data_IF_845465400659
#
_entry.id   IF_845465400659
#
_cell.length_a   1.000
_cell.length_b   1.000
_cell.length_c   1.000
_cell.angle_alpha   90.00
_cell.angle_beta   90.00
_cell.angle_gamma   90.00
#
_symmetry.space_group_name_H-M   'P 1'
#
loop_
_entity.id
_entity.type
_entity.pdbx_description
1 polymer ?
#
# COMPACT_ATOMS: atom_id res chain seq x y z
N UNK A 1 -9.79 25.70 -20.24
CA UNK A 1 -10.11 25.13 -19.12
C UNK A 1 -9.33 25.36 -18.00
N UNK A 2 -10.08 25.45 -16.96
CA UNK A 2 -10.17 25.49 -15.19
C UNK A 2 -9.30 24.39 -15.16
N UNK A 3 -7.87 24.31 -15.04
CA UNK A 3 -7.08 23.16 -14.26
C UNK A 3 -8.03 22.97 -13.23
N UNK A 4 -8.63 21.89 -12.48
CA UNK A 4 -8.87 21.41 -11.71
C UNK A 4 -7.27 21.19 -10.56
N UNK A 5 -7.33 22.49 -9.32
CA UNK A 5 -5.93 22.28 -8.70
C UNK A 5 -6.33 22.44 -7.02
N UNK A 6 -5.44 21.54 -6.30
CA UNK A 6 -5.45 21.42 -5.07
C UNK A 6 -4.27 22.46 -5.25
N UNK A 7 -4.03 23.62 -4.32
CA UNK A 7 -2.82 24.26 -3.92
C UNK A 7 -2.90 24.34 -2.32
N UNK A 8 -2.04 24.03 -1.64
CA UNK A 8 -1.12 24.19 -0.11
C UNK A 8 -0.05 25.09 -0.39
N UNK A 9 -0.13 26.25 0.47
CA UNK A 9 0.58 27.21 0.81
C UNK A 9 1.64 27.01 2.56
N UNK A 10 1.81 26.65 2.77
CA UNK A 10 2.92 26.52 4.35
C UNK A 10 2.08 25.56 5.09
N UNK A 11 1.32 24.59 4.70
CA UNK A 11 0.19 23.87 5.23
C UNK A 11 0.61 22.84 6.46
N UNK A 12 0.04 23.53 7.48
CA UNK A 12 0.94 22.76 8.90
C UNK A 12 -0.13 22.12 9.92
N UNK A 13 0.03 20.68 10.70
CA UNK A 13 -0.77 20.58 11.45
C UNK A 13 0.25 19.46 12.60
N UNK A 14 0.12 20.49 13.29
CA UNK A 14 0.47 19.67 14.70
C UNK A 14 -0.19 18.87 15.83
N UNK A 15 -0.21 17.92 16.58
CA UNK A 15 -1.24 17.89 17.51
C UNK A 15 -0.21 17.57 18.92
N UNK A 16 -0.95 18.06 20.06
CA UNK A 16 -0.81 17.83 21.30
C UNK A 16 0.25 16.68 21.87
N UNK A 17 1.30 16.91 22.32
CA UNK A 17 2.25 16.12 22.92
C UNK A 17 3.40 15.27 22.13
N UNK A 18 3.09 15.52 20.60
CA UNK A 18 3.81 15.24 19.61
C UNK A 18 5.33 16.41 19.50
N UNK A 19 6.23 15.49 19.07
CA UNK A 19 7.72 16.49 19.42
C UNK A 19 7.86 17.18 17.99
N UNK A 20 7.48 16.68 16.87
CA UNK A 20 7.23 16.73 16.08
C UNK A 20 5.95 16.97 15.04
N UNK A 21 5.57 18.07 13.79
CA UNK A 21 4.13 17.99 13.26
C UNK A 21 3.81 16.80 12.91
N UNK A 22 2.98 16.87 12.49
CA UNK A 22 2.31 15.27 11.95
C UNK A 22 1.90 15.88 10.25
N UNK A 23 2.05 17.21 10.39
CA UNK A 23 2.74 17.71 8.68
C UNK A 23 3.24 18.68 8.50
N UNK A 24 4.23 18.87 8.62
CA UNK A 24 5.47 20.13 8.45
C UNK A 24 4.86 21.23 7.46
N UNK A 25 5.39 22.70 7.50
CA UNK A 25 4.49 23.07 6.63
C UNK A 25 5.34 23.09 5.54
N UNK A 26 4.46 22.66 4.26
CA UNK A 26 3.87 22.12 3.35
C UNK A 26 3.35 23.20 2.17
N UNK A 27 4.42 23.14 1.09
CA UNK A 27 3.80 23.64 -0.50
C UNK A 27 3.79 22.72 -1.03
N UNK A 28 2.73 22.24 -2.04
CA UNK A 28 2.72 21.73 -3.62
C UNK A 28 1.29 21.90 -4.04
N UNK A 29 1.22 21.29 -5.43
CA UNK A 29 0.28 21.72 -6.26
C UNK A 29 -0.07 20.84 -7.07
N UNK A 30 -1.59 20.25 -6.71
CA UNK A 30 -1.97 18.92 -7.43
C UNK A 30 -3.02 18.86 -8.36
N UNK A 31 -2.81 18.44 -9.31
CA UNK A 31 -3.36 18.68 -10.70
C UNK A 31 -4.33 17.57 -10.77
N UNK A 32 -5.74 17.83 -12.14
CA UNK A 32 -6.62 16.72 -12.78
C UNK A 32 -6.20 16.45 -14.04
N UNK A 33 -7.20 15.44 -14.10
CA UNK A 33 -6.77 14.20 -15.04
C UNK A 33 -6.00 13.22 -14.76
N UNK A 34 -5.27 13.09 -14.09
CA UNK A 34 -4.17 11.80 -13.81
C UNK A 34 -4.57 11.84 -12.40
N UNK A 35 -3.93 10.60 -11.52
CA UNK A 35 -3.65 10.14 -10.65
C UNK A 35 -2.65 10.77 -10.00
N UNK A 36 -2.73 11.21 -8.63
CA UNK A 36 -1.71 11.71 -7.77
C UNK A 36 -1.91 10.78 -6.73
N UNK A 37 0.28 10.24 -6.07
CA UNK A 37 0.08 9.60 -5.02
C UNK A 37 0.85 10.32 -4.39
N UNK A 38 -0.15 10.08 -3.09
CA UNK A 38 0.70 10.66 -1.76
C UNK A 38 1.22 9.39 -0.72
N UNK A 39 2.75 9.19 -0.71
CA UNK A 39 3.19 7.95 -0.56
C UNK A 39 3.89 8.59 0.66
N UNK A 40 4.03 7.04 1.46
CA UNK A 40 4.67 7.53 2.74
C UNK A 40 4.43 6.20 3.77
N UNK A 41 5.59 6.21 4.62
CA UNK A 41 5.20 4.78 5.56
C UNK A 41 4.01 5.38 6.42
N UNK A 42 3.49 4.21 7.58
CA UNK A 42 2.73 4.43 8.10
C UNK A 42 2.81 5.96 9.46
N UNK A 43 2.63 6.93 9.54
CA UNK A 43 2.60 7.97 10.87
C UNK A 43 3.52 9.09 9.78
N UNK A 44 3.70 8.59 8.20
CA UNK A 44 4.51 10.08 7.52
C UNK A 44 3.24 11.01 7.67
N UNK A 45 1.85 10.77 8.11
CA UNK A 45 1.33 12.47 8.10
C UNK A 45 -0.24 12.20 6.70
N UNK A 46 0.30 11.43 5.59
CA UNK A 46 -0.79 11.00 4.68
C UNK A 46 -2.64 11.19 5.13
N UNK A 47 -3.11 10.48 5.95
CA UNK A 47 -4.22 10.81 6.52
C UNK A 47 -4.60 12.31 7.19
N UNK A 48 -3.90 12.84 8.08
CA UNK A 48 -4.14 14.51 8.04
C UNK A 48 -3.68 15.36 7.10
N UNK A 49 -3.20 15.29 6.18
CA UNK A 49 -3.19 15.64 5.29
C UNK A 49 -4.73 15.65 4.49
N UNK A 50 -5.03 14.42 4.39
CA UNK A 50 -6.15 13.88 3.32
C UNK A 50 -7.24 14.99 4.36
N UNK A 51 -7.22 14.79 5.96
CA UNK A 51 -8.62 15.18 6.49
C UNK A 51 -8.47 17.13 6.44
N UNK A 52 -7.02 17.33 6.20
CA UNK A 52 -7.34 18.87 6.33
C UNK A 52 -7.65 19.18 5.04
N UNK A 53 -7.29 18.50 3.91
CA UNK A 53 -7.86 18.81 2.44
C UNK A 53 -9.36 18.75 2.22
N UNK A 54 -9.71 17.68 2.61
CA UNK A 54 -11.43 17.35 3.14
C UNK A 54 -12.42 18.23 4.40
N UNK A 55 -11.81 19.36 4.89
CA UNK A 55 -12.19 20.23 5.44
C UNK A 55 -12.75 19.46 7.18
N UNK A 56 -12.65 18.13 7.36
CA UNK A 56 -12.45 17.21 8.61
C UNK A 56 -11.36 18.00 9.42
N UNK A 57 -10.36 18.62 9.59
CA UNK A 57 -9.50 18.76 10.72
C UNK A 57 -8.36 20.38 9.90
N UNK A 58 -8.99 21.17 10.70
CA UNK A 58 -8.34 22.55 10.36
C UNK A 58 -6.70 22.73 10.42
N UNK A 59 -6.28 23.03 9.75
CA UNK A 59 -4.82 23.39 9.57
C UNK A 59 -4.23 24.69 11.17
N UNK A 60 -3.08 24.41 11.71
CA UNK A 60 -2.41 25.41 12.62
C UNK A 60 -1.76 26.63 11.89
N UNK A 61 -1.49 26.26 11.01
CA UNK A 61 -0.69 27.23 9.85
C UNK A 61 -1.24 27.31 8.46
N UNK A 62 -0.56 27.96 7.78
CA UNK A 62 -1.01 27.78 6.46
C UNK A 62 -2.43 28.17 5.92
N UNK A 63 -2.52 27.53 4.48
CA UNK A 63 -3.78 27.55 3.60
C UNK A 63 -3.42 26.53 2.71
N UNK A 64 -5.00 25.92 2.36
CA UNK A 64 -4.53 25.10 1.38
C UNK A 64 -6.26 25.78 0.22
N UNK A 65 -6.15 25.53 -0.84
CA UNK A 65 -7.17 25.73 -1.70
C UNK A 65 -7.47 24.26 -2.91
N UNK A 66 -8.94 23.88 -2.46
CA UNK A 66 -9.25 22.57 -3.36
C UNK A 66 -10.17 23.20 -4.33
N UNK A 67 -10.07 23.24 -5.69
CA UNK A 67 -10.45 23.50 -6.40
C UNK A 67 -11.40 24.84 -6.78
N UNK A 68 -10.76 26.09 -6.29
CA UNK A 68 -11.01 27.37 -5.29
C UNK A 68 -11.60 27.91 -3.89
N UNK A 69 -12.07 26.52 -3.40
CA UNK A 69 -12.81 26.58 -1.84
C UNK A 69 -11.48 26.23 -1.05
N UNK A 70 -11.71 27.05 -0.17
CA UNK A 70 -10.86 26.79 1.12
C UNK A 70 -11.65 25.90 2.13
N UNK A 71 -11.03 24.88 2.57
CA UNK A 71 -11.89 23.71 3.38
C UNK A 71 -12.09 24.16 4.27
N UNK A 72 -11.63 25.11 5.12
CA UNK A 72 -12.49 25.70 6.15
C UNK A 72 -13.51 26.48 6.14
N UNK A 73 -13.45 27.46 5.20
CA UNK A 73 -14.52 28.35 5.13
C UNK A 73 -15.55 28.10 4.27
N UNK A 74 -15.41 27.05 3.74
CA UNK A 74 -16.59 26.78 2.39
C UNK A 74 -16.92 25.25 2.63
N UNK A 75 -16.50 24.87 3.69
CA UNK A 75 -16.87 23.36 3.70
C UNK A 75 -18.39 22.85 3.24
N UNK A 76 -19.33 23.33 3.41
CA UNK A 76 -20.72 22.66 2.81
C UNK A 76 -20.51 23.05 1.24
N UNK A 77 -19.82 24.21 0.57
CA UNK A 77 -19.26 23.96 -1.09
C UNK A 77 -18.80 23.48 -1.38
N UNK A 78 -17.32 22.80 -0.80
CA UNK A 78 -16.62 21.86 -0.94
C UNK A 78 -17.20 20.46 -0.86
N UNK A 79 -17.83 20.47 0.14
CA UNK A 79 -18.32 18.98 0.45
C UNK A 79 -19.18 18.54 -0.38
N UNK A 80 -19.79 19.57 -1.36
CA UNK A 80 -20.78 19.30 -2.63
C UNK A 80 -19.72 18.31 -3.99
N UNK A 81 -18.74 18.77 -3.94
CA UNK A 81 -18.09 18.61 -5.30
C UNK A 81 -16.51 17.82 -4.75
N UNK A 82 -16.54 17.17 -3.29
CA UNK A 82 -15.21 16.13 -2.80
C UNK A 82 -16.30 15.38 -2.32
N UNK A 83 -15.38 14.12 -2.84
CA UNK A 83 -15.63 12.67 -2.30
C UNK A 83 -14.47 12.32 -1.12
N UNK A 84 -14.18 12.00 -0.25
CA UNK A 84 -13.54 11.30 0.62
C UNK A 84 -13.55 9.85 0.89
N UNK A 85 -12.89 8.69 0.67
CA UNK A 85 -13.23 7.84 0.69
C UNK A 85 -11.82 7.37 2.14
N UNK A 86 -12.43 7.08 3.32
CA UNK A 86 -11.51 6.86 4.22
C UNK A 86 -10.85 5.71 4.42
N UNK A 87 -9.35 5.26 4.94
CA UNK A 87 -8.77 4.06 5.25
C UNK A 87 -10.10 3.07 5.78
N UNK A 88 -10.87 3.24 6.46
CA UNK A 88 -11.75 2.62 7.56
C UNK A 88 -12.90 2.50 6.55
N UNK A 89 -13.39 1.71 5.24
CA UNK A 89 -14.51 1.89 4.57
C UNK A 89 -15.52 2.91 4.89
N UNK A 90 -15.50 3.11 5.85
CA UNK A 90 -16.76 4.06 5.94
C UNK A 90 -18.20 3.56 5.61
N UNK A 91 -18.45 2.17 5.69
CA UNK A 91 -19.26 1.53 5.41
C UNK A 91 -20.74 1.07 6.34
N UNK A 92 -21.24 0.96 6.44
CA UNK A 92 -21.98 0.13 7.32
C UNK A 92 -22.63 -1.26 7.01
N UNK A 93 -21.70 -1.68 8.09
CA UNK A 93 -21.15 -3.60 7.89
C UNK A 93 -23.22 -4.03 7.95
N UNK A 94 -23.80 -3.73 9.03
CA UNK A 94 -25.03 -4.61 9.00
C UNK A 94 -26.47 -4.22 7.66
N UNK A 95 -25.90 -2.86 6.93
CA UNK A 95 -26.72 -2.53 5.67
C UNK A 95 -26.40 -3.41 4.03
N UNK A 96 -27.23 -3.67 3.53
CA UNK A 96 -26.89 -4.33 2.21
C UNK A 96 -26.16 -2.86 1.70
N UNK A 97 -25.60 -3.81 0.16
CA UNK A 97 -24.94 -2.93 -0.89
C UNK A 97 -25.90 -1.99 -1.44
N UNK A 98 -27.37 -1.99 -1.52
CA UNK A 98 -28.38 -1.21 -1.91
C UNK A 98 -28.87 -0.05 -0.69
N UNK A 99 -28.54 -0.11 0.51
CA UNK A 99 -29.08 0.44 1.34
C UNK A 99 -27.98 1.06 1.70
N UNK A 100 -26.88 0.98 1.80
CA UNK A 100 -25.31 2.20 2.04
C UNK A 100 -25.79 3.18 0.64
N UNK A 101 -25.84 2.44 -0.71
CA UNK A 101 -25.85 3.07 -1.42
C UNK A 101 -27.33 4.50 -1.62
N UNK A 102 -28.35 4.06 -0.81
CA UNK A 102 -29.27 4.93 -0.30
C UNK A 102 -28.68 5.37 0.44
N UNK A 103 -28.44 5.30 1.58
CA UNK A 103 -27.90 6.45 2.66
C UNK A 103 -27.18 7.22 2.09
N UNK A 104 -26.11 6.82 1.58
CA UNK A 104 -25.08 8.03 0.86
C UNK A 104 -25.97 8.86 -0.07
N UNK A 105 -26.82 8.34 -0.43
CA UNK A 105 -27.95 9.31 -1.46
C UNK A 105 -28.69 10.37 -1.10
N UNK A 106 -29.27 9.74 -0.19
CA UNK A 106 -29.79 10.77 0.84
C UNK A 106 -28.87 11.78 1.65
N UNK A 107 -27.68 11.22 2.36
CA UNK A 107 -26.64 12.39 2.44
C UNK A 107 -26.25 13.46 1.40
N UNK A 108 -26.76 13.57 0.49
CA UNK A 108 -26.02 13.79 -0.77
C UNK A 108 -27.32 14.59 -1.56
N UNK A 109 -28.61 14.54 -1.09
CA UNK A 109 -29.68 15.17 -1.43
C UNK A 109 -29.88 14.01 -3.20
N UNK A 110 -29.15 13.43 -3.13
CA UNK A 110 -29.59 12.80 -4.44
C UNK A 110 -31.29 11.89 -4.47
N UNK A 111 -31.78 12.28 -5.14
CA UNK A 111 -32.89 11.84 -5.38
C UNK A 111 -34.00 11.71 -6.68
N UNK A 112 -35.13 10.93 -6.77
CA UNK A 112 -35.99 10.45 -8.11
C UNK A 112 -35.44 9.90 -9.29
N UNK A 113 -35.33 10.44 -10.29
CA UNK A 113 -34.87 9.94 -11.68
C UNK A 113 -33.44 9.48 -11.43
N UNK A 114 -32.41 10.62 -11.10
CA UNK A 114 -31.11 11.55 -10.70
C UNK A 114 -30.70 9.89 -9.90
N UNK A 115 -31.22 9.57 -8.99
CA UNK A 115 -30.93 8.45 -7.99
C UNK A 115 -30.46 6.71 -8.99
N UNK A 116 -31.85 6.82 -9.63
CA UNK A 116 -31.90 5.86 -10.73
C UNK A 116 -30.66 5.60 -11.51
N UNK A 117 -30.46 6.76 -12.24
CA UNK A 117 -29.16 7.09 -12.87
C UNK A 117 -27.99 6.21 -12.39
N UNK A 118 -27.70 7.33 -11.23
CA UNK A 118 -26.25 6.97 -10.61
C UNK A 118 -26.17 5.73 -10.20
N UNK A 119 -27.01 5.02 -9.54
CA UNK A 119 -27.38 3.79 -9.21
C UNK A 119 -26.82 2.92 -9.78
N UNK A 120 -27.79 2.91 -11.24
CA UNK A 120 -27.30 1.56 -12.32
C UNK A 120 -26.03 2.21 -13.12
N UNK A 121 -25.56 3.06 -13.19
CA UNK A 121 -24.10 3.32 -13.20
C UNK A 121 -23.14 2.91 -12.17
N UNK A 122 -23.19 3.58 -11.30
CA UNK A 122 -22.01 2.96 -10.15
C UNK A 122 -22.79 1.50 -9.75
N UNK A 123 -23.55 0.54 -9.77
CA UNK A 123 -23.15 -0.81 -9.94
C UNK A 123 -23.02 -1.01 -10.81
N UNK A 124 -22.88 -1.12 -12.17
CA UNK A 124 -22.26 -1.55 -13.58
C UNK A 124 -20.47 -1.27 -13.36
N UNK A 125 -20.24 0.14 -13.02
CA UNK A 125 -19.20 0.49 -12.27
C UNK A 125 -18.40 -0.58 -11.63
N UNK A 126 -18.78 -0.87 -11.09
CA UNK A 126 -18.05 -1.30 -9.65
C UNK A 126 -18.43 -3.16 -9.72
N UNK A 127 -19.17 -3.71 -10.64
CA UNK A 127 -19.87 -4.59 -10.80
C UNK A 127 -20.33 -5.63 -10.08
N UNK A 128 -20.93 -4.42 -9.18
CA UNK A 128 -21.94 -4.88 -7.49
C UNK A 128 -23.45 -5.20 -7.69
N UNK A 129 -23.53 -5.26 -9.11
CA UNK A 129 -25.26 -5.10 -9.18
C UNK A 129 -26.10 -6.49 -9.17
N UNK A 130 -25.15 -7.90 -8.91
CA UNK A 130 -25.40 -9.15 -8.40
C UNK A 130 -25.68 -9.06 -7.01
N UNK A 131 -25.19 -8.44 -6.57
CA UNK A 131 -24.94 -8.27 -4.74
C UNK A 131 -25.80 -7.38 -3.96
N UNK A 132 -26.36 -6.92 -4.65
CA UNK A 132 -27.27 -5.51 -3.77
C UNK A 132 -28.45 -5.61 -2.44
N UNK A 133 -28.80 -7.22 -2.53
CA UNK A 133 -29.37 -7.39 -1.26
C UNK A 133 -28.08 -7.83 -0.39
N UNK A 134 -26.45 -8.19 -0.94
CA UNK A 134 -25.92 -8.72 0.60
C UNK A 134 -25.61 -8.02 1.44
N UNK A 135 -25.32 -8.04 2.38
CA UNK A 135 -24.64 -7.29 3.53
C UNK A 135 -23.51 -6.80 3.62
N UNK A 136 -22.75 -5.65 3.23
CA UNK A 136 -21.39 -4.97 3.34
C UNK A 136 -21.03 -5.91 3.99
N UNK A 137 -20.95 -6.14 5.71
CA UNK A 137 -20.21 -7.04 6.60
C UNK A 137 -19.73 -8.60 5.30
N UNK A 138 -20.52 -9.24 4.65
CA UNK A 138 -20.07 -10.03 3.96
C UNK A 138 -19.91 -10.25 2.68
N UNK A 139 -19.61 -8.71 2.08
CA UNK A 139 -17.99 -8.16 0.83
C UNK A 139 -17.12 -8.94 1.20
N UNK A 140 -16.31 -9.61 0.18
CA UNK A 140 -15.08 -9.80 -0.03
C UNK A 140 -14.54 -8.07 0.57
N UNK A 141 -12.75 -8.29 0.99
CA UNK A 141 -11.83 -7.19 0.75
C UNK A 141 -12.58 -5.79 0.01
N UNK A 142 -11.95 -6.66 -1.50
CA UNK A 142 -12.19 -5.82 -2.78
C UNK A 142 -13.52 -5.71 -3.06
N UNK A 143 -14.85 -6.05 -2.77
CA UNK A 143 -16.08 -5.80 -3.06
C UNK A 143 -16.42 -4.52 -1.98
N UNK A 144 -15.86 -4.59 -0.59
CA UNK A 144 -16.14 -3.55 0.33
C UNK A 144 -15.67 -1.79 -0.35
N UNK A 145 -14.16 -2.36 -0.44
CA UNK A 145 -13.60 -1.21 -1.53
C UNK A 145 -14.34 -0.39 -2.71
N UNK A 146 -14.34 -1.18 -3.44
CA UNK A 146 -15.71 -1.26 -4.59
C UNK A 146 -17.04 -0.36 -4.22
N UNK A 147 -17.91 -1.05 -3.17
CA UNK A 147 -18.65 -0.06 -3.04
C UNK A 147 -18.48 1.48 -2.13
N UNK A 148 -17.27 1.04 -1.48
CA UNK A 148 -17.05 2.36 -1.05
C UNK A 148 -16.93 3.94 -1.77
N UNK A 149 -15.97 3.26 -3.07
CA UNK A 149 -15.61 3.89 -4.11
C UNK A 149 -17.37 3.82 -4.64
N UNK A 150 -17.94 3.77 -4.48
CA UNK A 150 -19.28 3.72 -5.60
C UNK A 150 -20.33 4.70 -4.02
N UNK A 151 -20.22 4.45 -3.11
CA UNK A 151 -20.80 5.65 -2.44
C UNK A 151 -20.35 7.01 -2.19
N UNK A 152 -19.45 6.96 -2.34
CA UNK A 152 -18.29 7.95 -2.73
C UNK A 152 -18.66 9.13 -3.40
N UNK A 153 -18.74 8.41 -4.68
CA UNK A 153 -19.00 8.67 -6.59
C UNK A 153 -20.39 8.92 -6.62
N UNK A 154 -21.58 9.38 -5.59
CA UNK A 154 -22.83 9.52 -5.34
C UNK A 154 -23.12 10.77 -6.28
N UNK A 155 -22.26 11.76 -5.14
CA UNK A 155 -22.63 13.06 -5.51
C UNK A 155 -22.12 13.31 -6.59
N UNK A 156 -21.56 12.99 -7.72
CA UNK A 156 -20.10 13.38 -8.72
C UNK A 156 -19.16 14.16 -8.31
N UNK A 157 -18.56 13.82 -7.65
CA UNK A 157 -17.77 14.42 -7.28
C UNK A 157 -16.88 15.30 -7.79
N UNK A 158 -15.86 16.54 -7.98
CA UNK A 158 -15.00 16.74 -9.00
C UNK A 158 -13.75 16.64 -8.72
N UNK A 159 -13.33 15.95 -7.38
CA UNK A 159 -12.45 15.66 -6.43
C UNK A 159 -12.70 14.74 -5.37
N UNK A 160 -11.61 13.38 -5.37
CA UNK A 160 -11.95 12.23 -5.02
C UNK A 160 -10.35 12.78 -4.67
N UNK A 161 -10.37 11.88 -2.73
CA UNK A 161 -9.26 11.81 -1.82
C UNK A 161 -9.60 10.34 -1.68
N UNK A 162 -8.78 9.14 -1.91
CA UNK A 162 -8.96 8.05 -1.45
C UNK A 162 -7.89 7.68 -0.37
N UNK A 163 -7.94 7.29 0.73
CA UNK A 163 -6.87 7.10 1.94
C UNK A 163 -6.83 5.63 2.24
N UNK A 164 -5.56 5.43 1.28
CA UNK A 164 -5.04 3.81 1.54
C UNK A 164 -6.48 2.70 0.63
N UNK A 165 -6.68 3.05 -0.28
CA UNK A 165 -8.00 2.00 -1.08
C UNK A 165 -7.41 0.68 -1.12
N UNK A 166 -5.93 0.56 -1.20
CA UNK A 166 -5.38 -0.54 -1.98
C UNK A 166 -5.26 -1.75 -0.29
N UNK A 167 -5.49 -0.58 0.54
CA UNK A 167 -5.36 -2.23 1.72
C UNK A 167 -6.36 -3.03 2.18
N UNK A 168 -5.31 -4.25 2.40
CA UNK A 168 -6.32 -5.36 2.53
C UNK A 168 -6.98 -6.23 1.55
N UNK A 169 -6.99 -5.96 0.07
CA UNK A 169 -7.69 -5.94 -1.06
C UNK A 169 -6.45 -6.84 -1.66
N UNK A 170 -7.37 -8.36 -2.25
CA UNK A 170 -6.55 -8.90 -2.99
C UNK A 170 -5.88 -8.19 -4.77
N UNK A 171 -4.57 -9.07 -5.05
CA UNK A 171 -4.08 -8.41 -6.00
C UNK A 171 -5.15 -8.34 -7.24
N UNK A 172 -5.63 -9.26 -7.21
CA UNK A 172 -6.94 -9.13 -8.78
C UNK A 172 -8.05 -7.65 -8.66
N UNK A 173 -8.69 -7.67 -6.95
CA UNK A 173 -9.65 -6.80 -7.05
C UNK A 173 -8.76 -5.25 -6.82
N UNK A 174 -7.90 -5.14 -6.43
CA UNK A 174 -6.63 -3.92 -6.79
C UNK A 174 -6.14 -3.67 -8.02
N UNK A 175 -5.81 -4.05 -8.81
CA UNK A 175 -6.06 -3.93 -10.28
C UNK A 175 -7.33 -3.46 -10.52
N UNK A 176 -8.47 -4.40 -10.72
CA UNK A 176 -9.83 -3.64 -11.29
C UNK A 176 -9.85 -2.30 -10.87
N UNK A 177 -9.92 -2.04 -9.01
CA UNK A 177 -10.03 -0.60 -8.55
C UNK A 177 -8.99 0.50 -9.06
N UNK A 178 -7.87 0.46 -9.55
CA UNK A 178 -6.97 0.91 -9.99
C UNK A 178 -7.46 1.27 -11.62
N UNK A 179 -7.97 0.25 -12.21
CA UNK A 179 -8.75 0.69 -13.72
C UNK A 179 -9.88 1.70 -14.02
N UNK A 180 -10.80 1.57 -12.40
CA UNK A 180 -11.80 2.67 -12.18
C UNK A 180 -11.58 3.87 -11.76
N UNK A 181 -10.40 4.01 -10.93
CA UNK A 181 -9.82 4.79 -10.86
C UNK A 181 -8.97 6.03 -12.01
N UNK A 182 -8.68 5.08 -12.80
CA UNK A 182 -8.03 5.88 -13.83
C UNK A 182 -9.04 6.15 -14.63
N UNK A 183 -9.88 5.58 -14.86
CA UNK A 183 -11.30 5.96 -15.70
C UNK A 183 -11.37 7.12 -15.82
N UNK A 184 -12.27 7.25 -13.96
CA UNK A 184 -12.24 8.29 -13.48
C UNK A 184 -11.30 9.56 -13.46
N UNK A 185 -10.30 9.64 -13.23
CA UNK A 185 -9.18 10.95 -13.98
C UNK A 185 -8.82 11.10 -15.09
N UNK A 186 -9.08 10.04 -15.85
CA UNK A 186 -9.17 10.49 -17.74
C UNK A 186 -10.04 11.47 -18.10
N UNK A 187 -11.41 11.23 -17.41
CA UNK A 187 -12.98 12.10 -17.14
C UNK A 187 -12.62 13.68 -16.93
N UNK A 188 -11.83 13.99 -16.35
CA UNK A 188 -11.05 14.81 -15.49
C UNK A 188 -11.27 15.23 -14.07
N UNK A 189 -11.61 13.89 -13.17
CA UNK A 189 -11.64 13.92 -12.48
C UNK A 189 -10.30 14.44 -11.23
N UNK A 190 -9.83 15.06 -10.18
CA UNK A 190 -8.69 15.39 -9.71
C UNK A 190 -8.95 14.02 -8.41
N UNK A 191 -7.64 13.14 -8.79
CA UNK A 191 -7.26 12.52 -8.01
C UNK A 191 -6.09 12.21 -6.56
N UNK A 192 -6.76 12.10 -5.50
CA UNK A 192 -5.47 12.29 -4.69
C UNK A 192 -5.32 10.89 -4.03
N UNK A 193 -4.81 9.40 -4.45
CA UNK A 193 -4.29 8.43 -3.65
C UNK A 193 -3.64 8.23 -2.81
N UNK A 194 -3.68 8.02 -1.57
CA UNK A 194 -2.31 7.78 -0.68
C UNK A 194 -2.52 6.33 -0.06
N UNK A 195 -1.14 5.90 -0.50
CA UNK A 195 -0.74 4.54 0.28
C UNK A 195 0.30 4.24 0.30
N UNK A 196 1.31 3.35 1.29
CA UNK A 196 2.35 2.95 2.02
C UNK A 196 2.87 1.76 1.05
N UNK A 197 2.21 1.43 -0.20
CA UNK A 197 3.16 0.40 -1.51
C UNK A 197 3.80 1.08 -2.74
N UNK A 198 4.75 0.75 -2.17
CA UNK A 198 5.49 1.22 -3.61
C UNK A 198 5.56 0.99 -4.94
N UNK A 199 4.33 0.33 -5.05
CA UNK A 199 3.71 -0.65 -6.36
C UNK A 199 2.89 -0.23 -7.15
N UNK A 200 1.97 0.62 -5.84
CA UNK A 200 1.00 1.28 -6.38
C UNK A 200 1.37 3.30 -6.71
N UNK A 201 2.43 3.79 -5.98
CA UNK A 201 3.15 4.49 -6.11
C UNK A 201 3.61 4.74 -8.00
N UNK A 202 4.16 4.00 -8.59
CA UNK A 202 4.34 3.64 -10.28
C UNK A 202 3.44 3.42 -10.73
N UNK A 203 1.93 3.81 -10.26
CA UNK A 203 0.93 3.70 -11.02
C UNK A 203 0.43 4.84 -11.01
N UNK A 204 0.80 5.78 -10.53
CA UNK A 204 0.79 7.18 -10.58
C UNK A 204 1.66 7.92 -11.44
N UNK A 205 1.03 9.34 -11.91
CA UNK A 205 1.30 10.55 -12.81
C UNK A 205 2.52 10.67 -11.82
N UNK A 206 2.17 11.26 -10.71
CA UNK A 206 2.78 12.24 -10.45
C UNK A 206 3.02 12.02 -8.59
N UNK A 207 3.90 11.66 -8.15
CA UNK A 207 4.07 11.30 -6.42
C UNK A 207 4.22 12.48 -5.56
N UNK A 208 3.90 12.53 -4.22
CA UNK A 208 3.95 13.26 -2.70
C UNK A 208 4.66 12.20 -2.30
N UNK A 209 5.85 12.12 -2.09
CA UNK A 209 6.50 11.45 -1.18
C UNK A 209 6.79 12.15 0.18
N UNK A 210 6.10 11.35 1.55
CA UNK A 210 6.02 11.82 2.50
C UNK A 210 6.57 11.01 3.63
N UNK A 211 7.50 12.15 4.69
CA UNK A 211 8.00 10.97 5.96
C UNK A 211 8.26 12.02 7.10
N UNK A 212 7.69 11.49 8.17
CA UNK A 212 7.91 12.36 9.56
C UNK A 212 6.87 13.63 9.42
N UNK A 213 5.94 13.50 8.65
CA UNK A 213 5.26 15.19 8.19
C UNK A 213 6.20 15.70 7.17
N UNK A 214 7.10 15.60 6.78
CA UNK A 214 7.80 16.05 5.77
C UNK A 214 7.59 16.03 4.36
N UNK A 215 7.51 16.77 2.95
CA UNK A 215 7.11 16.57 1.65
C UNK A 215 9.04 16.08 1.38
N UNK A 216 9.12 15.06 0.81
CA UNK A 216 10.71 14.76 0.64
C UNK A 216 10.99 15.22 -0.63
N UNK A 217 9.41 14.52 -1.63
CA UNK A 217 9.78 14.78 -3.29
C UNK A 217 8.14 15.04 -3.48
N UNK A 218 8.30 16.14 -4.92
CA UNK A 218 6.77 15.97 -5.58
C UNK A 218 7.36 15.90 -7.61
N UNK A 219 6.67 14.78 -7.51
CA UNK A 219 6.97 14.56 -9.35
C UNK A 219 6.70 12.90 -9.98
N UNK A 220 7.10 12.67 -11.09
CA UNK A 220 6.66 11.65 -11.34
C UNK A 220 7.80 10.70 -10.78
N UNK A 221 7.84 9.57 -10.42
CA UNK A 221 7.75 8.19 -10.16
C UNK A 221 9.17 8.10 -10.79
N UNK A 222 9.24 7.83 -11.72
CA UNK A 222 10.37 7.70 -13.40
C UNK A 222 11.05 8.33 -12.77
N UNK A 223 11.35 9.64 -13.11
CA UNK A 223 12.43 10.32 -12.63
C UNK A 223 12.79 10.49 -11.50
N UNK A 224 12.38 10.06 -10.36
CA UNK A 224 13.01 10.18 -8.79
C UNK A 224 14.03 8.27 -9.35
N UNK A 225 13.36 7.34 -9.45
CA UNK A 225 13.86 6.28 -9.77
C UNK A 225 15.11 6.58 -10.84
N UNK A 226 15.06 7.34 -11.82
CA UNK A 226 16.46 7.68 -12.84
C UNK A 226 17.29 7.99 -12.23
N UNK A 227 17.55 8.64 -10.89
CA UNK A 227 18.58 9.01 -9.94
C UNK A 227 19.21 7.92 -9.72
N UNK A 228 18.62 6.91 -9.36
CA UNK A 228 19.32 5.82 -9.03
C UNK A 228 19.98 4.73 -9.82
N UNK A 229 20.23 5.21 -11.18
CA UNK A 229 20.94 4.50 -12.56
C UNK A 229 22.32 4.68 -11.90
N UNK A 230 23.25 3.58 -12.38
CA UNK A 230 24.36 3.22 -11.98
C UNK A 230 25.24 3.03 -10.03
N UNK A 231 23.32 3.20 -9.83
CA UNK A 231 24.04 2.62 -8.40
C UNK A 231 22.91 1.67 -7.84
N UNK A 232 22.28 0.82 -8.18
CA UNK A 232 21.21 -0.69 -7.77
C UNK A 232 22.68 -1.81 -8.48
N UNK A 233 22.76 -2.73 -7.67
CA UNK A 233 23.53 -3.71 -8.44
C UNK A 233 22.84 -5.26 -7.48
N UNK A 234 22.95 -6.44 -8.43
CA UNK A 234 22.66 -7.73 -7.97
C UNK A 234 24.20 -8.38 -7.61
N UNK A 235 24.20 -8.69 -6.24
CA UNK A 235 25.07 -9.27 -5.89
C UNK A 235 25.43 -10.67 -5.29
N UNK A 236 26.62 -11.58 -5.78
CA UNK A 236 26.00 -13.48 -5.58
C UNK A 236 27.67 -13.76 -5.05
N UNK A 237 27.86 -14.43 -4.15
CA UNK A 237 29.47 -15.03 -3.94
C UNK A 237 28.89 -16.92 -4.34
N UNK A 238 30.00 -17.10 -4.43
CA UNK A 238 30.17 -18.56 -4.91
C UNK A 238 30.41 -19.30 -3.67
N UNK A 239 31.35 -19.00 -2.27
CA UNK A 239 31.58 -18.74 -1.63
C UNK A 239 30.58 -19.13 0.01
N UNK A 240 29.43 -18.09 0.02
CA UNK A 240 28.53 -17.79 0.80
C UNK A 240 27.35 -17.57 0.82
N UNK A 241 26.34 -18.22 1.78
CA UNK A 241 25.36 -17.87 1.29
C UNK A 241 24.19 -16.14 1.48
N UNK A 242 23.58 -15.72 0.89
CA UNK A 242 23.15 -14.46 0.27
C UNK A 242 23.06 -13.42 2.07
N UNK A 243 22.34 -14.49 2.97
CA UNK A 243 22.53 -13.82 4.17
C UNK A 243 23.44 -12.98 4.73
N UNK A 244 24.13 -13.63 4.98
CA UNK A 244 25.47 -13.52 5.22
C UNK A 244 26.02 -12.43 4.76
N UNK A 245 26.37 -12.58 3.48
CA UNK A 245 26.87 -11.73 2.31
C UNK A 245 26.15 -10.56 2.47
N UNK A 246 24.82 -9.99 2.44
CA UNK A 246 23.98 -8.67 2.51
C UNK A 246 24.40 -8.73 4.11
N UNK A 247 24.34 -9.25 5.35
CA UNK A 247 24.97 -8.75 6.72
C UNK A 247 26.61 -8.20 7.01
N UNK A 248 27.74 -8.91 5.65
CA UNK A 248 28.71 -8.24 5.77
C UNK A 248 28.36 -7.14 4.32
N UNK A 249 27.23 -6.59 3.68
CA UNK A 249 27.60 -5.50 2.51
C UNK A 249 26.80 -4.48 3.36
N UNK A 250 26.20 -4.82 4.25
CA UNK A 250 25.38 -3.83 5.00
C UNK A 250 25.82 -3.01 5.80
N UNK A 251 27.46 -3.61 6.45
CA UNK A 251 28.19 -2.60 7.22
C UNK A 251 29.07 -1.79 6.58
N UNK A 252 29.51 -1.81 4.63
CA UNK A 252 29.83 -1.41 4.76
C UNK A 252 29.47 -0.03 4.26
N UNK A 253 30.26 1.17 4.49
CA UNK A 253 29.95 2.75 4.40
C UNK A 253 29.28 3.23 3.27
N UNK A 254 29.94 2.17 2.11
CA UNK A 254 29.64 2.77 0.54
C UNK A 254 28.38 2.17 0.27
N UNK A 255 27.63 1.64 0.71
CA UNK A 255 26.16 0.87 0.93
C UNK A 255 25.26 1.61 1.98
N UNK A 256 24.23 1.97 0.66
CA UNK A 256 22.80 2.85 1.38
C UNK A 256 21.82 2.22 2.05
N UNK A 257 21.65 0.83 1.13
CA UNK A 257 20.64 -0.55 1.55
C UNK A 257 21.11 -1.84 1.13
N UNK A 258 20.44 -2.71 1.52
CA UNK A 258 20.17 -3.85 0.47
C UNK A 258 19.09 -4.97 1.15
N UNK A 259 19.07 -5.61 0.07
CA UNK A 259 18.31 -6.55 0.38
C UNK A 259 18.51 -8.65 0.06
N UNK A 260 17.93 -9.55 0.34
CA UNK A 260 18.07 -10.73 -0.69
C UNK A 260 17.08 -10.63 -1.44
N UNK A 261 17.22 -10.71 -2.59
CA UNK A 261 16.15 -10.77 -4.34
C UNK A 261 16.58 -12.28 -4.84
N UNK A 262 15.89 -13.27 -4.60
CA UNK A 262 15.92 -14.92 -4.58
C UNK A 262 16.81 -15.21 -5.18
N UNK A 263 18.00 -15.68 -5.62
CA UNK A 263 19.39 -16.32 -5.35
C UNK A 263 20.44 -15.26 -5.26
N UNK A 264 20.14 -13.67 -5.09
CA UNK A 264 21.26 -12.88 -5.48
C UNK A 264 20.61 -11.90 -4.13
N UNK A 265 21.81 -11.08 -3.89
CA UNK A 265 21.40 -9.80 -2.96
C UNK A 265 21.76 -8.49 -3.83
N UNK A 266 20.17 -7.56 -3.59
CA UNK A 266 19.97 -6.65 -4.14
C UNK A 266 20.90 -5.63 -3.27
N UNK A 267 21.47 -4.58 -3.65
CA UNK A 267 22.81 -3.65 -3.48
C UNK A 267 22.10 -2.31 -3.62
N UNK A 268 22.49 -1.19 -2.80
CA UNK A 268 21.55 0.30 -3.33
C UNK A 268 23.14 0.98 -2.88
N UNK A 269 23.87 1.34 -3.44
CA UNK A 269 25.21 1.96 -3.64
C UNK A 269 25.40 3.43 -3.45
N UNK A 270 25.86 4.42 -2.49
CA UNK A 270 25.67 5.58 -1.79
C UNK A 270 26.38 6.48 -3.27
N UNK A 271 26.01 7.69 -3.59
CA UNK A 271 25.99 8.31 -5.18
C UNK A 271 27.53 8.57 -5.07
N UNK A 272 28.30 8.53 -4.44
CA UNK A 272 30.07 8.09 -4.96
C UNK A 272 30.79 6.77 -4.95
N UNK A 273 29.86 5.78 -4.49
CA UNK A 273 30.32 4.52 -4.14
C UNK A 273 30.11 3.91 -5.67
N UNK A 274 31.06 3.15 -5.82
CA UNK A 274 31.37 2.07 -7.17
C UNK A 274 31.54 0.13 -6.51
N UNK A 275 31.15 -0.41 -7.70
CA UNK A 275 30.87 -2.01 -7.54
C UNK A 275 32.12 -2.13 -6.91
N UNK A 276 33.73 -1.41 -7.23
CA UNK A 276 34.97 -1.64 -7.00
C UNK A 276 35.32 -1.62 -5.42
N UNK A 277 34.41 -0.81 -5.03
CA UNK A 277 34.72 -0.52 -3.39
C UNK A 277 33.98 -1.54 -2.55
N UNK A 278 33.25 -2.19 -3.18
CA UNK A 278 32.59 -3.17 -2.59
C UNK A 278 33.57 -4.63 -2.32
N UNK A 279 34.18 -5.08 -3.82
CA UNK A 279 34.86 -6.01 -4.24
C UNK A 279 35.75 -5.72 -3.22
N UNK A 280 36.81 -4.87 -3.04
CA UNK A 280 38.07 -4.65 -2.82
C UNK A 280 37.82 -4.19 -0.78
N UNK A 281 36.51 -4.16 -0.28
CA UNK A 281 36.24 -4.06 0.95
C UNK A 281 37.15 -5.45 1.68
N UNK A 282 37.44 -5.11 2.78
CA UNK A 282 37.80 -5.71 3.99
C UNK A 282 36.86 -6.59 4.24
N UNK A 283 36.99 -7.90 4.47
CA UNK A 283 35.98 -9.24 5.10
C UNK A 283 35.50 -9.60 4.21
N UNK A 284 35.27 -8.95 2.81
CA UNK A 284 34.44 -9.33 1.61
C UNK A 284 34.69 -10.53 0.77
N UNK A 285 34.38 -11.72 0.93
CA UNK A 285 34.67 -13.00 0.29
C UNK A 285 34.59 -12.98 -1.20
N UNK A 286 34.57 -13.26 -2.49
CA UNK A 286 35.06 -13.41 -3.38
C UNK A 286 33.45 -12.77 -4.11
N UNK A 287 32.63 -12.24 -4.98
CA UNK A 287 31.47 -11.81 -5.04
C UNK A 287 31.50 -11.60 -6.63
N UNK A 288 30.44 -11.88 -7.35
CA UNK A 288 29.79 -11.54 -8.95
C UNK A 288 29.25 -10.15 -8.13
N UNK A 289 29.81 -9.16 -8.77
CA UNK A 289 28.34 -7.92 -9.05
C UNK A 289 28.03 -7.18 -10.34
N UNK A 290 27.05 -7.07 -10.27
CA UNK A 290 26.30 -6.37 -11.48
C UNK A 290 25.04 -5.58 -11.75
N UNK A 291 25.27 -4.34 -12.37
CA UNK A 291 24.55 -3.72 -12.52
C UNK A 291 23.04 -4.12 -12.49
N UNK A 292 21.79 -3.58 -12.43
CA UNK A 292 20.26 -4.06 -12.82
C UNK A 292 19.70 -2.80 -12.76
N UNK A 293 18.62 -2.80 -13.19
CA UNK A 293 17.74 -1.80 -13.18
C UNK A 293 17.03 -1.12 -11.99
N UNK A 294 17.11 0.08 -11.91
CA UNK A 294 16.70 0.59 -10.32
C UNK A 294 15.19 0.15 -10.04
N UNK A 295 14.74 0.67 -9.04
CA UNK A 295 13.82 0.28 -8.61
C UNK A 295 13.08 1.58 -7.64
N UNK A 296 12.21 2.22 -7.76
CA UNK A 296 11.03 3.21 -7.38
C UNK A 296 11.61 3.52 -5.66
N UNK A 297 11.20 1.96 -5.46
CA UNK A 297 11.83 1.19 -3.50
C UNK A 297 13.33 2.05 -3.57
N UNK A 298 14.21 1.36 -4.49
CA UNK A 298 15.85 2.13 -4.27
C UNK A 298 15.91 3.50 -3.88
N UNK A 299 15.27 4.29 -4.51
CA UNK A 299 14.71 5.50 -4.74
C UNK A 299 14.44 6.38 -3.66
N UNK A 300 12.84 5.88 -3.15
CA UNK A 300 12.34 5.89 -1.63
C UNK A 300 13.28 5.56 -0.52
N UNK A 301 14.04 4.64 -0.61
CA UNK A 301 14.79 4.18 0.57
C UNK A 301 16.07 5.05 0.61
N UNK A 302 16.76 5.43 -0.20
CA UNK A 302 17.81 6.61 -0.43
C UNK A 302 17.55 8.31 0.29
N UNK A 303 15.89 8.29 -0.38
CA UNK A 303 15.81 9.24 0.42
C UNK A 303 15.44 9.62 1.78
N UNK A 304 15.07 8.51 2.50
CA UNK A 304 14.87 7.90 3.44
C UNK A 304 16.58 8.29 4.60
N UNK A 305 17.85 8.00 3.62
CA UNK A 305 18.67 7.91 4.20
C UNK A 305 19.35 6.49 4.36
N UNK A 306 19.01 5.38 3.94
CA UNK A 306 19.09 4.21 3.52
C UNK A 306 18.34 3.31 4.76
N UNK A 307 18.38 1.81 4.84
CA UNK A 307 17.98 1.57 5.94
C UNK A 307 19.39 1.54 7.49
N UNK A 308 18.50 1.75 8.38
CA UNK A 308 19.59 2.27 9.53
C UNK A 308 19.98 0.86 9.83
N UNK A 309 21.41 0.51 9.97
CA UNK A 309 22.26 -0.30 10.41
C UNK A 309 22.00 -0.52 12.15
N UNK A 310 20.31 -0.61 12.77
CA UNK A 310 20.27 -1.08 14.14
C UNK A 310 20.45 -2.33 14.39
N UNK A 311 20.84 -3.18 14.87
CA UNK A 311 21.07 -4.26 15.57
C UNK A 311 19.92 -4.20 16.20
N UNK A 312 18.99 -5.48 15.74
CA UNK A 312 17.94 -6.00 16.13
C UNK A 312 17.99 -6.80 17.89
N UNK A 313 17.57 -5.93 18.62
CA UNK A 313 17.34 -6.43 20.57
C UNK A 313 17.06 -7.38 20.62
N UNK A 314 16.03 -8.50 19.30
CA UNK A 314 15.79 -9.83 19.48
C UNK A 314 16.85 -10.54 18.93
N UNK A 315 17.79 -9.95 18.17
CA UNK A 315 18.39 -11.38 17.63
C UNK A 315 19.67 -11.76 18.94
N UNK A 316 19.95 -10.80 20.06
CA UNK A 316 20.78 -10.96 21.21
C UNK A 316 19.88 -12.31 22.16
N UNK A 317 18.84 -11.97 22.40
CA UNK A 317 17.74 -12.45 23.06
C UNK A 317 17.44 -14.02 22.41
N UNK A 318 17.08 -14.42 21.05
CA UNK A 318 16.86 -15.45 20.24
C UNK A 318 18.17 -16.69 20.47
N UNK A 319 17.99 -17.36 21.12
CA UNK A 319 19.22 -18.40 20.95
C UNK A 319 18.83 -19.30 19.93
N UNK A 320 19.81 -19.59 18.79
CA UNK A 320 19.61 -20.66 17.82
C UNK A 320 18.94 -21.92 18.50
N UNK A 321 18.02 -21.94 17.98
CA UNK A 321 17.18 -23.29 17.63
C UNK A 321 17.84 -24.17 17.55
N UNK A 322 18.41 -25.37 18.03
CA UNK A 322 19.10 -26.55 18.24
C UNK A 322 18.55 -27.39 16.79
N UNK A 323 19.01 -27.81 15.83
CA UNK A 323 18.29 -29.02 14.94
C UNK A 323 19.31 -28.95 13.73
N UNK A 324 18.92 -29.79 13.02
CA UNK A 324 19.45 -30.28 11.70
C UNK A 324 18.92 -29.30 10.56
N UNK A 325 20.14 -28.50 9.94
CA UNK A 325 19.90 -27.77 8.57
C UNK A 325 19.04 -28.53 7.82
N UNK A 326 18.33 -28.03 7.01
CA UNK A 326 17.65 -28.82 5.89
C UNK A 326 16.79 -29.82 6.16
N UNK A 327 16.46 -30.22 7.84
CA UNK A 327 15.18 -30.53 8.47
C UNK A 327 14.02 -30.14 8.04
N UNK A 328 12.81 -31.43 7.84
CA UNK A 328 11.54 -30.71 7.16
C UNK A 328 10.92 -30.76 8.83
N UNK A 329 10.27 -29.07 8.98
CA UNK A 329 9.79 -28.79 10.54
C UNK A 329 8.32 -28.80 10.28
N UNK A 330 7.59 -28.84 9.15
CA UNK A 330 6.30 -28.38 8.71
C UNK A 330 6.29 -29.42 7.52
N UNK A 331 5.05 -29.86 7.57
CA UNK A 331 4.72 -31.03 6.16
C UNK A 331 3.42 -30.71 6.31
N UNK A 332 2.29 -30.30 4.91
CA UNK A 332 0.96 -30.75 4.89
C UNK A 332 1.09 -32.07 3.66
N UNK A 333 -0.07 -33.02 4.12
CA UNK A 333 -0.10 -34.00 3.39
C UNK A 333 -2.01 -34.25 3.03
N UNK A 334 -1.76 -34.23 1.88
CA UNK A 334 -3.43 -34.51 0.89
C UNK A 334 -4.43 -33.43 2.16
N UNK A 335 -4.16 -32.44 2.99
CA UNK A 335 -4.61 -31.87 3.83
C UNK A 335 -6.02 -30.59 3.17
N UNK A 336 -7.01 -31.23 3.88
CA UNK A 336 -8.01 -31.61 3.55
C UNK A 336 -9.11 -30.05 4.29
N UNK A 337 -10.06 -29.04 4.16
CA UNK A 337 -10.97 -28.49 5.02
C UNK A 337 -12.18 -28.28 4.22
N UNK A 338 -13.57 -29.16 4.86
CA UNK A 338 -14.36 -28.84 4.09
C UNK A 338 -15.32 -28.24 4.91
N UNK A 339 -16.20 -26.99 4.94
CA UNK A 339 -17.75 -26.41 5.51
C UNK A 339 -18.65 -26.73 5.00
N UNK A 340 -19.36 -27.85 5.01
CA UNK A 340 -20.30 -28.44 4.42
C UNK A 340 -20.13 -28.97 3.20
N UNK A 341 -20.70 -28.62 1.89
CA UNK A 341 -20.03 -29.07 0.58
C UNK A 341 -18.89 -28.23 0.01
N UNK A 342 -18.60 -26.90 0.66
CA UNK A 342 -17.69 -25.96 0.33
C UNK A 342 -16.40 -26.80 1.07
N UNK A 343 -15.28 -26.75 -0.41
CA UNK A 343 -13.99 -27.27 0.11
C UNK A 343 -13.30 -25.96 0.48
N UNK A 344 -12.55 -25.23 1.49
CA UNK A 344 -11.97 -24.12 1.58
C UNK A 344 -10.45 -24.30 1.57
N UNK A 345 -10.07 -25.54 1.65
CA UNK A 345 -8.34 -25.83 1.27
C UNK A 345 -9.16 -27.89 0.56
N UNK A 346 -8.00 -27.72 -0.60
CA UNK A 346 -8.28 -29.36 -0.96
C UNK A 346 -7.38 -29.60 -1.45
N UNK A 347 -6.88 -31.04 -0.85
CA UNK A 347 -5.65 -32.19 -1.53
C UNK A 347 -4.57 -31.09 -1.02
N UNK A 348 -3.93 -30.15 -0.07
CA UNK A 348 -2.73 -29.59 -0.34
C UNK A 348 -1.64 -30.16 0.35
N UNK A 349 -0.61 -30.05 -0.68
CA UNK A 349 0.31 -30.74 0.13
C UNK A 349 1.66 -29.47 -0.36
N UNK A 350 2.73 -29.55 0.80
CA UNK A 350 4.35 -28.36 1.20
C UNK A 350 4.45 -29.21 1.85
N UNK A 351 6.25 -28.87 1.72
CA UNK A 351 6.75 -28.76 2.82
C UNK A 351 7.64 -27.97 3.39
N UNK A 352 8.14 -27.22 4.87
CA UNK A 352 8.74 -26.38 5.31
C UNK A 352 10.00 -26.75 5.86
N UNK A 353 11.33 -26.47 5.55
CA UNK A 353 12.46 -27.13 5.97
C UNK A 353 12.56 -25.81 7.06
N UNK A 354 13.63 -26.45 7.96
CA UNK A 354 14.08 -25.77 9.17
C UNK A 354 15.46 -24.29 8.81
N UNK A 355 14.56 -23.13 9.16
CA UNK A 355 15.19 -22.11 8.44
C UNK A 355 15.34 -21.13 7.49
N UNK A 356 14.34 -22.04 6.87
CA UNK A 356 13.29 -21.67 5.70
C UNK A 356 12.18 -20.27 5.77
N UNK A 357 11.90 -19.10 4.92
CA UNK A 357 10.58 -18.14 5.27
C UNK A 357 9.82 -19.00 3.72
N UNK A 358 9.04 -19.36 4.30
CA UNK A 358 7.85 -20.27 3.15
C UNK A 358 6.83 -19.45 2.78
N UNK A 359 6.28 -18.92 2.09
CA UNK A 359 5.41 -18.13 1.45
C UNK A 359 3.91 -18.50 1.40
N UNK A 360 2.79 -18.49 1.83
CA UNK A 360 1.74 -19.02 1.28
C UNK A 360 0.98 -18.06 0.91
N UNK A 361 1.04 -18.26 -0.76
CA UNK A 361 0.44 -17.08 -1.52
C UNK A 361 -0.81 -17.74 -2.20
N UNK A 362 -2.24 -16.10 -2.75
CA UNK A 362 -2.92 -16.74 -3.34
C UNK A 362 -4.18 -15.47 -2.76
N UNK A 363 -5.58 -15.47 -3.60
CA UNK A 363 -6.20 -14.47 -3.47
C UNK A 363 -6.74 -14.68 -2.09
N UNK A 364 -8.32 -13.22 -1.24
CA UNK A 364 -8.50 -13.76 -0.84
C UNK A 364 -10.05 -14.53 -1.01
N UNK A 365 -9.89 -15.76 0.23
CA UNK A 365 -10.55 -16.73 0.03
C UNK A 365 -10.13 -18.20 -0.60
N UNK A 366 -9.45 -17.81 -0.59
CA UNK A 366 -7.91 -19.25 -1.35
C UNK A 366 -7.56 -20.16 -0.54
N UNK A 367 -8.06 -20.07 0.85
CA UNK A 367 -8.13 -21.04 2.50
C UNK A 367 -6.79 -20.69 2.87
N UNK A 368 -6.07 -20.00 2.48
CA UNK A 368 -4.85 -19.56 3.43
C UNK A 368 -5.19 -19.49 4.47
N UNK A 369 -5.76 -19.00 5.29
CA UNK A 369 -5.96 -18.75 6.64
C UNK A 369 -6.49 -20.08 7.61
N UNK A 370 -7.03 -20.91 6.36
CA UNK A 370 -8.09 -22.29 6.58
C UNK A 370 -6.73 -22.57 7.12
N UNK A 371 -6.14 -22.88 6.28
CA UNK A 371 -4.37 -23.92 5.99
C UNK A 371 -3.51 -23.31 7.07
N UNK A 372 -3.28 -22.22 7.75
CA UNK A 372 -3.05 -21.49 8.66
C UNK A 372 -3.50 -22.29 10.14
N UNK A 373 -4.71 -22.06 10.53
CA UNK A 373 -5.23 -22.62 11.37
C UNK A 373 -5.68 -23.87 11.88
N UNK A 374 -5.13 -24.82 10.55
CA UNK A 374 -4.93 -26.42 10.76
C UNK A 374 -3.53 -26.78 10.77
N UNK A 375 -2.35 -26.31 10.62
CA UNK A 375 -1.16 -26.01 10.95
C UNK A 375 -0.75 -25.80 12.56
N UNK A 376 -1.57 -24.58 13.22
CA UNK A 376 -1.50 -24.25 14.38
C UNK A 376 -1.76 -25.02 14.96
N UNK A 377 -2.92 -26.38 14.94
CA UNK A 377 -3.86 -26.93 15.72
C UNK A 377 -5.44 -26.05 15.47
N UNK A 378 -5.34 -25.28 15.24
CA UNK A 378 -6.46 -24.65 15.83
C UNK A 378 -7.87 -24.81 14.93
N UNK A 379 -7.62 -25.57 13.97
CA UNK A 379 -8.76 -26.13 12.95
C UNK A 379 -8.29 -27.26 12.63
N UNK A 380 -9.34 -28.38 13.20
CA UNK A 380 -9.41 -29.85 12.69
C UNK A 380 -9.30 -30.33 11.10
N UNK A 381 -8.63 -30.79 10.38
CA UNK A 381 -8.88 -30.99 9.01
C UNK A 381 -10.18 -32.14 8.71
N UNK A 382 -10.70 -31.85 7.98
CA UNK A 382 -11.49 -32.93 7.10
C UNK A 382 -11.11 -34.16 6.86
N UNK A 383 -9.67 -33.92 6.19
CA UNK A 383 -9.19 -35.51 6.04
C UNK A 383 -7.84 -34.98 5.51
N UNK A 384 -6.48 -36.12 5.67
CA UNK A 384 -4.93 -35.11 5.54
C UNK A 384 -4.55 -34.80 6.87
N UNK A 385 -3.49 -34.78 6.91
CA UNK A 385 -2.40 -34.36 8.23
C UNK A 385 -1.61 -32.88 7.88
N UNK A 386 -1.74 -32.87 9.03
CA UNK A 386 -0.52 -31.62 9.26
C UNK A 386 0.26 -31.49 10.41
N UNK A 387 1.62 -31.60 10.43
CA UNK A 387 2.70 -32.23 10.67
C UNK A 387 3.91 -30.96 11.19
N UNK A 388 3.83 -30.73 12.70
CA UNK A 388 4.81 -29.23 12.96
C UNK A 388 5.77 -29.95 13.65
#
# INVERSE_FOLDING_TARGET
MNDAVITLNGLEKRFPGMDKPAVAPLDCTIHAGYVTGLVGPDGAGKTTLMRMLAGLLKPDSGNATVIGFDPIKNDGALHAVLGYMPQKFGLYEDLTVMENLNLYADLRSVTGEARKQTFARLLEFTSLGPFTGRLAGKLSGGMKQKLGLACTLVGEPKVLLLDEPGVGVDPISRRELWQMVHELAGEGMLILWSTSYLDEAEQCRDVLLMNEGELLYQGEPKALTQTMAGRSFLMTSPHEGNRKLLQRALKLPQVSDGMIQGKSVRLILKKEATPDDIRHAEGMPEININETTPRFEDAFIDLLGGAGTSESPLGAILHTVEGTPGETVIEAKELTKKFGDFAATDHVNFAVKRGEIFGLLGPNGAGKSTTFKMMCGLLVPTSGQALV
#
